data_IF_209122149722
#
_entry.id   IF_209122149722
#
_cell.length_a   1.000
_cell.length_b   1.000
_cell.length_c   1.000
_cell.angle_alpha   90.00
_cell.angle_beta   90.00
_cell.angle_gamma   90.00
#
_symmetry.space_group_name_H-M   'P 1'
#
loop_
_entity.id
_entity.type
_entity.pdbx_description
1 polymer ?
#
# COMPACT_ATOMS: atom_id res chain seq x y z
N UNK A 1 7.53 -16.22 -28.60
CA UNK A 1 8.76 -16.71 -28.19
C UNK A 1 9.05 -17.75 -27.72
N UNK A 2 9.95 -18.58 -27.33
CA UNK A 2 10.17 -19.61 -26.95
C UNK A 2 9.37 -20.46 -25.94
N UNK A 3 9.54 -19.00 -24.91
CA UNK A 3 8.58 -19.43 -23.50
C UNK A 3 7.31 -19.77 -23.44
N UNK A 4 6.91 -19.16 -24.64
CA UNK A 4 5.17 -19.30 -24.41
C UNK A 4 4.49 -20.24 -24.98
N UNK A 5 5.92 -21.10 -26.13
CA UNK A 5 5.67 -22.24 -26.02
C UNK A 5 5.99 -23.96 -24.85
N UNK A 6 5.88 -23.56 -24.35
CA UNK A 6 5.87 -24.24 -22.59
C UNK A 6 4.27 -24.55 -22.50
N UNK A 7 4.87 -25.70 -21.52
CA UNK A 7 3.32 -26.55 -21.34
C UNK A 7 2.66 -25.83 -19.71
N UNK A 8 3.95 -24.53 -18.93
CA UNK A 8 3.36 -24.15 -17.94
C UNK A 8 3.97 -22.87 -17.86
N UNK A 9 3.84 -21.76 -17.56
CA UNK A 9 4.02 -20.24 -18.11
C UNK A 9 3.36 -19.54 -16.91
N UNK A 10 4.59 -19.50 -15.93
CA UNK A 10 5.15 -18.48 -14.80
C UNK A 10 5.34 -17.03 -15.43
N UNK A 11 4.48 -16.48 -14.74
CA UNK A 11 4.52 -14.66 -14.93
C UNK A 11 4.66 -13.97 -13.68
N UNK A 12 5.57 -12.53 -13.16
CA UNK A 12 4.80 -12.05 -11.97
C UNK A 12 3.44 -11.26 -12.62
N UNK A 13 3.61 -10.51 -13.86
CA UNK A 13 2.97 -9.44 -13.98
C UNK A 13 1.77 -9.80 -15.22
N UNK A 14 0.55 -9.28 -15.27
CA UNK A 14 -0.37 -10.10 -15.82
C UNK A 14 0.27 -10.01 -17.32
N UNK A 15 0.09 -10.95 -18.21
CA UNK A 15 0.42 -11.22 -19.79
C UNK A 15 -0.59 -10.41 -20.84
N UNK A 16 0.17 -9.75 -21.87
CA UNK A 16 -1.07 -8.65 -22.34
C UNK A 16 -1.45 -9.90 -23.53
N UNK A 17 -2.68 -9.82 -23.91
CA UNK A 17 -3.27 -11.02 -25.16
C UNK A 17 -2.47 -11.52 -26.33
N UNK A 18 -1.77 -10.55 -26.50
CA UNK A 18 -0.75 -10.84 -27.56
C UNK A 18 0.21 -11.89 -27.55
N UNK A 19 0.67 -12.31 -25.76
CA UNK A 19 1.67 -12.97 -25.11
C UNK A 19 0.84 -14.46 -25.31
N UNK A 20 -0.66 -14.03 -24.78
CA UNK A 20 -1.57 -15.48 -24.46
C UNK A 20 -1.58 -16.18 -25.87
N UNK A 21 -1.94 -15.14 -27.19
CA UNK A 21 -1.88 -16.07 -28.45
C UNK A 21 -0.46 -17.15 -28.84
N UNK A 22 0.42 -16.55 -28.26
CA UNK A 22 1.68 -17.53 -28.52
C UNK A 22 1.85 -18.58 -27.60
N UNK A 23 0.52 -18.95 -26.69
CA UNK A 23 0.67 -19.60 -26.09
C UNK A 23 -0.25 -21.61 -26.67
N UNK A 24 0.59 -22.39 -26.33
CA UNK A 24 -0.36 -23.77 -26.67
C UNK A 24 -1.46 -23.91 -26.07
N UNK A 25 -2.56 -24.24 -26.74
CA UNK A 25 -3.95 -24.96 -26.63
C UNK A 25 -3.62 -25.82 -25.19
N UNK A 26 -4.30 -25.62 -24.11
CA UNK A 26 -4.18 -26.49 -22.84
C UNK A 26 -3.01 -26.16 -21.97
N UNK A 27 -2.13 -25.65 -22.23
CA UNK A 27 -1.37 -25.03 -21.60
C UNK A 27 -1.80 -24.17 -20.23
N UNK A 28 -0.89 -24.40 -19.08
CA UNK A 28 -1.51 -23.82 -17.52
C UNK A 28 -0.35 -22.12 -17.53
N UNK A 29 -1.25 -20.82 -17.05
CA UNK A 29 -0.60 -19.75 -16.77
C UNK A 29 -0.64 -19.78 -15.48
N UNK A 30 0.35 -19.33 -14.91
CA UNK A 30 0.39 -19.13 -13.72
C UNK A 30 0.51 -17.25 -13.16
N UNK A 31 -0.15 -16.33 -12.79
CA UNK A 31 0.36 -15.17 -12.80
C UNK A 31 -0.56 -14.24 -12.15
N UNK A 32 -0.32 -13.14 -11.42
CA UNK A 32 -1.31 -11.85 -11.85
C UNK A 32 -2.13 -11.79 -12.46
N UNK A 33 -3.17 -11.99 -12.78
CA UNK A 33 -4.18 -11.19 -13.86
C UNK A 33 -4.93 -9.98 -13.45
N UNK A 34 -5.33 -9.93 -12.24
CA UNK A 34 -6.25 -8.56 -11.74
C UNK A 34 -7.76 -9.30 -13.07
N UNK A 35 -8.15 -10.47 -12.81
CA UNK A 35 -9.16 -11.23 -13.89
C UNK A 35 -10.90 -10.46 -13.42
N UNK A 36 -11.30 -10.24 -12.56
CA UNK A 36 -12.31 -9.09 -12.00
C UNK A 36 -12.23 -7.76 -12.78
N UNK A 37 -11.22 -7.23 -13.15
CA UNK A 37 -11.08 -5.93 -13.96
C UNK A 37 -10.36 -5.64 -15.05
N UNK A 38 -9.41 -6.84 -15.46
CA UNK A 38 -8.98 -7.82 -16.48
C UNK A 38 -9.62 -8.58 -17.67
N UNK A 39 -10.98 -8.25 -18.13
CA UNK A 39 -11.67 -9.14 -18.80
C UNK A 39 -11.36 -9.42 -20.22
N UNK A 40 -10.70 -8.26 -20.55
CA UNK A 40 -9.98 -8.43 -22.16
C UNK A 40 -9.01 -9.90 -21.78
N UNK A 41 -7.82 -9.91 -21.22
CA UNK A 41 -7.17 -10.75 -20.76
C UNK A 41 -7.80 -12.33 -20.27
N UNK A 42 -9.06 -12.20 -19.38
CA UNK A 42 -9.75 -13.37 -19.63
C UNK A 42 -10.48 -13.70 -20.66
N UNK A 43 -10.88 -13.24 -21.82
CA UNK A 43 -11.43 -13.56 -22.63
C UNK A 43 -10.29 -14.13 -23.93
N UNK A 44 -9.14 -13.23 -23.94
CA UNK A 44 -8.10 -14.26 -24.52
C UNK A 44 -7.61 -15.66 -24.29
N UNK A 45 -7.62 -15.59 -22.84
CA UNK A 45 -6.71 -16.61 -22.64
C UNK A 45 -8.25 -18.14 -22.68
N UNK A 46 -9.07 -17.93 -22.88
CA UNK A 46 -10.85 -18.19 -23.14
C UNK A 46 -10.80 -18.75 -25.01
N UNK A 47 -10.20 -17.54 -25.56
CA UNK A 47 -10.13 -17.95 -26.64
C UNK A 47 -9.12 -19.20 -27.23
N UNK A 48 -7.96 -18.77 -26.85
CA UNK A 48 -6.51 -19.54 -26.86
C UNK A 48 -6.76 -20.86 -25.93
N UNK A 49 -7.62 -20.97 -24.90
CA UNK A 49 -8.14 -22.02 -24.34
C UNK A 49 -6.54 -22.59 -23.61
N UNK A 50 -6.14 -21.73 -22.83
CA UNK A 50 -5.38 -21.36 -22.37
C UNK A 50 -5.66 -21.88 -20.48
N UNK A 51 -4.99 -22.65 -19.44
CA UNK A 51 -5.88 -22.49 -18.47
C UNK A 51 -4.96 -21.54 -17.12
N UNK A 52 -5.68 -20.90 -16.94
CA UNK A 52 -5.30 -19.80 -16.42
C UNK A 52 -5.28 -19.96 -14.47
N UNK A 53 -4.57 -19.66 -13.75
CA UNK A 53 -4.62 -19.77 -12.68
C UNK A 53 -4.04 -18.26 -11.97
N UNK A 54 -5.38 -17.20 -11.53
CA UNK A 54 -4.83 -15.90 -10.94
C UNK A 54 -3.93 -15.93 -9.40
N UNK A 55 -3.11 -15.47 -9.00
CA UNK A 55 -2.17 -15.48 -7.87
C UNK A 55 -3.32 -14.59 -7.17
N UNK A 56 -3.75 -13.20 -7.69
CA UNK A 56 -4.66 -12.52 -6.69
C UNK A 56 -5.90 -13.27 -6.35
N UNK A 57 -6.33 -14.14 -7.02
CA UNK A 57 -7.54 -14.73 -6.62
C UNK A 57 -7.04 -15.74 -5.63
N UNK A 58 -6.22 -15.99 -4.95
CA UNK A 58 -6.04 -16.77 -4.06
C UNK A 58 -6.99 -16.85 -3.05
N UNK A 59 -7.71 -16.87 -2.33
CA UNK A 59 -8.69 -17.37 -1.01
C UNK A 59 -7.80 -16.92 -0.30
N UNK A 60 -8.64 -15.68 1.15
CA UNK A 60 -7.59 -15.31 2.30
C UNK A 60 -8.37 -16.53 3.62
N UNK A 61 -7.56 -17.42 3.12
CA UNK A 61 -7.86 -18.59 4.19
C UNK A 61 -6.67 -18.84 4.74
N UNK A 62 -6.63 -19.30 6.44
CA UNK A 62 -5.57 -20.34 6.99
C UNK A 62 -4.51 -20.98 5.95
N UNK A 63 -5.93 -21.95 5.56
CA UNK A 63 -5.27 -22.90 4.09
C UNK A 63 -4.24 -22.51 3.05
N UNK A 64 -4.42 -21.24 2.76
CA UNK A 64 -3.50 -20.66 1.52
C UNK A 64 -2.94 -19.44 2.16
N UNK A 65 -2.43 -19.23 3.01
CA UNK A 65 -1.53 -17.99 3.34
C UNK A 65 -0.29 -18.54 2.85
N UNK A 66 0.23 -19.58 2.63
CA UNK A 66 1.80 -20.00 2.35
C UNK A 66 1.71 -19.46 0.64
N UNK A 67 0.44 -19.49 0.23
CA UNK A 67 0.41 -19.61 -1.39
C UNK A 67 -0.17 -17.60 -1.27
N UNK A 68 -0.27 -16.82 -0.81
CA UNK A 68 -0.86 -15.49 -0.85
C UNK A 68 0.20 -14.86 -1.35
N UNK A 69 0.68 -14.33 -2.32
CA UNK A 69 1.59 -13.43 -2.99
C UNK A 69 0.75 -12.34 -2.54
N UNK A 70 -0.10 -12.03 -2.88
CA UNK A 70 -0.44 -10.39 -2.43
C UNK A 70 0.04 -9.69 -1.19
N UNK A 71 -0.21 -10.77 -0.10
CA UNK A 71 0.10 -10.19 1.13
C UNK A 71 1.49 -10.20 1.21
N UNK A 72 2.56 -11.41 0.40
CA UNK A 72 4.15 -11.25 0.99
C UNK A 72 4.65 -10.12 0.09
N UNK A 73 3.90 -9.87 -1.07
CA UNK A 73 4.55 -8.61 -1.99
C UNK A 73 4.21 -7.32 -0.74
N UNK A 74 2.67 -7.23 -0.48
CA UNK A 74 2.69 -5.76 0.30
C UNK A 74 3.22 -5.74 1.95
N UNK A 75 3.73 -6.53 2.11
CA UNK A 75 4.65 -6.91 2.84
C UNK A 75 5.97 -6.03 3.14
N UNK A 76 6.27 -6.50 1.67
CA UNK A 76 8.06 -6.11 1.33
C UNK A 76 7.44 -4.31 0.64
N UNK A 77 6.50 -4.28 0.17
CA UNK A 77 6.31 -2.89 0.08
C UNK A 77 6.45 -1.91 1.15
N UNK A 78 4.92 -2.42 2.03
CA UNK A 78 5.47 -2.16 3.58
C UNK A 78 6.70 -1.59 4.20
N UNK A 79 7.74 -2.21 4.24
CA UNK A 79 9.32 -2.09 4.56
C UNK A 79 9.87 -1.00 3.53
N UNK A 80 9.75 -1.63 2.41
CA UNK A 80 10.55 -0.39 1.45
C UNK A 80 10.27 0.76 1.71
N UNK A 81 8.61 1.30 1.53
CA UNK A 81 8.40 2.36 1.61
C UNK A 81 8.39 3.19 3.09
N UNK A 82 8.83 2.38 4.16
CA UNK A 82 9.51 3.45 5.53
C UNK A 82 10.88 4.01 5.13
N UNK A 83 11.45 2.76 4.41
CA UNK A 83 13.45 3.16 4.30
C UNK A 83 13.43 3.91 2.82
N UNK A 84 12.37 4.17 1.88
CA UNK A 84 12.57 5.24 0.50
C UNK A 84 11.96 6.68 1.40
N UNK A 85 10.82 6.84 2.18
CA UNK A 85 10.84 7.80 2.79
C UNK A 85 11.91 8.44 4.19
N UNK A 86 12.35 7.24 4.94
CA UNK A 86 13.65 7.68 5.56
C UNK A 86 14.70 8.00 4.59
N UNK A 87 15.80 7.72 3.46
CA UNK A 87 16.23 8.08 2.48
C UNK A 87 16.10 9.50 2.29
N UNK A 88 14.77 9.75 1.94
CA UNK A 88 14.38 11.36 1.12
C UNK A 88 14.13 12.16 2.28
N UNK A 89 14.06 11.80 3.58
CA UNK A 89 13.79 12.79 4.46
C UNK A 89 14.92 13.33 5.42
N UNK A 90 15.26 14.34 5.23
CA UNK A 90 16.66 15.39 5.51
C UNK A 90 16.85 15.14 7.48
N UNK A 91 15.89 13.95 7.54
CA UNK A 91 15.96 14.23 9.12
C UNK A 91 15.78 12.82 9.58
N UNK A 92 16.93 12.55 10.95
CA UNK A 92 16.72 11.08 11.03
C UNK A 92 15.35 11.38 12.15
N UNK A 93 15.49 9.54 11.76
CA UNK A 93 14.01 8.98 12.89
C UNK A 93 14.00 8.93 14.22
N UNK A 94 14.81 8.50 14.88
CA UNK A 94 15.24 8.13 16.52
C UNK A 94 15.19 9.67 16.66
N UNK A 95 15.19 9.39 18.56
CA UNK A 95 15.53 10.17 18.99
C UNK A 95 17.02 10.13 19.34
N UNK A 96 17.69 11.14 19.46
CA UNK A 96 18.91 11.44 19.49
C UNK A 96 19.47 12.62 20.72
N UNK A 97 20.55 12.27 21.38
CA UNK A 97 21.24 13.24 22.29
C UNK A 97 22.27 13.41 21.93
N UNK A 98 22.87 14.48 22.20
CA UNK A 98 24.38 14.87 22.01
C UNK A 98 24.75 15.54 23.01
N UNK A 99 25.99 15.95 23.14
CA UNK A 99 26.54 17.36 24.07
C UNK A 99 26.21 18.77 23.26
N UNK A 100 25.56 18.35 22.36
CA UNK A 100 24.92 20.14 21.41
C UNK A 100 23.71 19.97 21.58
N UNK A 101 23.03 19.13 22.42
CA UNK A 101 21.44 18.82 22.13
C UNK A 101 20.66 17.57 21.81
N UNK A 102 19.04 17.53 21.92
CA UNK A 102 18.77 16.48 21.89
C UNK A 102 17.83 16.75 20.56
N UNK A 103 18.32 15.55 19.72
CA UNK A 103 16.98 16.16 18.51
C UNK A 103 15.98 14.65 18.40
N UNK A 104 14.55 15.73 18.45
CA UNK A 104 13.34 14.56 18.93
C UNK A 104 13.24 14.00 17.50
N UNK A 105 12.43 12.51 17.55
CA UNK A 105 12.32 11.61 16.82
C UNK A 105 11.26 11.89 15.72
N UNK A 106 11.59 11.74 14.81
CA UNK A 106 10.27 11.95 13.27
C UNK A 106 9.29 10.99 13.65
N UNK A 107 7.96 11.55 13.58
CA UNK A 107 6.70 11.63 13.16
C UNK A 107 5.94 11.14 11.57
N UNK A 108 5.77 9.89 11.97
CA UNK A 108 5.31 9.33 10.98
C UNK A 108 3.74 8.84 11.52
N UNK A 109 3.06 9.35 10.28
CA UNK A 109 1.29 8.91 9.64
C UNK A 109 1.17 7.92 9.08
N UNK A 110 0.49 7.02 9.16
CA UNK A 110 0.38 5.84 8.24
C UNK A 110 -1.43 5.86 8.29
N UNK A 111 -1.56 5.81 7.03
CA UNK A 111 -3.12 5.34 6.25
C UNK A 111 -3.39 4.09 6.07
N UNK A 112 -4.14 3.23 6.73
CA UNK A 112 -4.31 1.75 6.74
C UNK A 112 -3.48 0.87 7.30
N UNK A 113 -4.55 -0.13 7.86
CA UNK A 113 -3.66 -0.96 9.35
C UNK A 113 -3.83 -2.23 8.07
N UNK A 114 -3.77 -2.37 6.91
CA UNK A 114 -3.24 -3.64 5.98
C UNK A 114 -1.93 -4.40 6.53
N UNK A 115 -1.57 -5.53 5.64
CA UNK A 115 -0.64 -5.88 5.32
C UNK A 115 0.56 -4.88 5.42
N UNK A 116 0.65 -4.31 4.39
CA UNK A 116 1.22 -3.37 3.99
C UNK A 116 1.86 -2.12 5.14
N UNK A 117 0.54 -1.87 5.38
CA UNK A 117 0.67 -0.63 6.85
C UNK A 117 1.06 -1.20 8.47
N UNK A 118 0.94 -2.60 8.38
CA UNK A 118 1.41 -3.19 9.39
C UNK A 118 2.97 -3.43 9.39
N UNK A 119 3.09 -3.50 8.27
CA UNK A 119 4.98 -3.69 8.06
C UNK A 119 5.67 -2.62 8.59
N UNK A 120 4.65 -1.29 7.57
CA UNK A 120 5.31 -0.22 7.93
C UNK A 120 5.88 0.90 9.47
N UNK A 121 4.49 0.13 9.84
CA UNK A 121 4.68 0.63 11.57
C UNK A 121 5.79 -0.04 12.03
N UNK A 122 5.92 -1.71 11.42
CA UNK A 122 6.67 -2.08 12.78
C UNK A 122 8.35 -1.61 12.40
N UNK A 123 8.68 -1.09 10.91
CA UNK A 123 9.72 -0.92 10.53
C UNK A 123 9.78 0.17 10.73
N UNK A 124 9.12 1.62 10.77
CA UNK A 124 8.93 2.93 11.50
C UNK A 124 9.28 3.22 12.84
N UNK A 125 9.20 2.02 13.71
CA UNK A 125 8.57 1.62 14.94
C UNK A 125 10.58 1.32 15.16
N UNK A 126 10.95 0.45 14.15
CA UNK A 126 12.42 -0.58 14.78
C UNK A 126 13.51 0.65 14.65
N UNK A 127 13.02 1.86 13.40
CA UNK A 127 13.73 2.94 13.37
C UNK A 127 13.93 3.84 13.96
N UNK A 128 13.06 3.89 15.20
CA UNK A 128 13.08 5.04 16.19
C UNK A 128 11.99 6.29 16.14
N UNK A 129 10.96 6.04 15.32
CA UNK A 129 9.93 7.10 14.68
C UNK A 129 8.91 7.13 16.11
N UNK A 130 8.34 7.92 16.30
CA UNK A 130 6.71 8.51 16.40
C UNK A 130 5.80 7.72 15.65
N UNK A 131 5.13 7.05 15.64
CA UNK A 131 3.99 6.39 14.75
C UNK A 131 2.82 6.46 15.19
N UNK A 132 1.54 7.34 14.11
CA UNK A 132 0.21 7.28 14.46
C UNK A 132 -0.42 6.65 12.98
N UNK A 133 -1.12 6.25 13.14
CA UNK A 133 -2.24 5.24 12.38
C UNK A 133 -3.64 5.34 12.18
N UNK A 134 -4.07 5.96 11.31
CA UNK A 134 -5.08 5.95 10.79
C UNK A 134 -6.24 4.54 9.79
N UNK A 135 -7.07 3.98 10.32
CA UNK A 135 -7.86 3.26 9.78
C UNK A 135 -9.13 2.55 10.44
N UNK A 136 -9.88 3.16 8.75
CA UNK A 136 -11.64 3.02 9.41
C UNK A 136 -12.34 1.76 10.24
N UNK A 137 -11.09 0.79 10.29
CA UNK A 137 -12.25 -0.52 10.75
C UNK A 137 -11.11 -0.54 12.26
N UNK A 138 -12.06 -0.46 13.22
CA UNK A 138 -12.06 -0.40 14.39
C UNK A 138 -10.91 -1.63 15.59
N UNK A 139 -11.41 -3.10 14.37
CA UNK A 139 -10.79 -4.03 14.97
C UNK A 139 -8.91 -3.96 14.69
N UNK A 140 -8.50 -3.22 13.52
CA UNK A 140 -7.01 -3.24 13.53
C UNK A 140 -6.32 -2.12 14.75
N UNK A 141 -7.04 -2.05 15.37
CA UNK A 141 -6.21 -0.70 16.88
C UNK A 141 -5.53 -1.72 17.19
N UNK A 142 -5.72 -2.69 17.77
CA UNK A 142 -5.24 -4.11 18.40
C UNK A 142 -4.05 -3.85 17.98
N UNK A 143 -4.15 -4.18 16.82
CA UNK A 143 -2.90 -4.75 16.12
C UNK A 143 -2.19 -4.09 15.59
N UNK A 144 -2.23 -2.71 15.49
CA UNK A 144 -1.50 -1.00 15.54
C UNK A 144 -0.66 -0.91 17.09
N UNK A 145 -1.75 -1.21 17.93
CA UNK A 145 -1.21 -0.70 19.55
C UNK A 145 -0.24 -2.36 19.86
N UNK A 146 0.07 -3.02 19.26
CA UNK A 146 0.87 -4.06 19.30
C UNK A 146 2.04 -4.04 18.81
N UNK A 147 2.21 -3.37 17.84
CA UNK A 147 3.05 -3.21 17.22
C UNK A 147 3.59 -1.72 18.05
N UNK A 148 3.23 -1.29 18.62
CA UNK A 148 4.06 0.04 19.12
C UNK A 148 3.57 1.42 18.54
N UNK A 149 2.73 1.28 17.35
CA UNK A 149 1.72 2.30 17.02
C UNK A 149 0.94 2.85 17.75
N UNK A 150 0.31 3.99 17.88
CA UNK A 150 -0.88 4.96 18.59
C UNK A 150 -2.07 5.01 17.16
N UNK A 151 -3.15 4.49 17.57
CA UNK A 151 -4.23 4.74 16.62
C UNK A 151 -5.11 5.69 16.63
N UNK A 152 -5.26 6.42 15.84
CA UNK A 152 -5.90 7.87 15.25
C UNK A 152 -7.43 7.86 15.13
N UNK A 153 -7.95 7.62 17.04
CA UNK A 153 -9.66 7.10 17.03
C UNK A 153 -10.64 8.23 16.59
N UNK A 154 -11.16 8.56 15.59
CA UNK A 154 -12.96 9.20 15.94
C UNK A 154 -13.28 8.27 16.88
N UNK A 155 -13.63 9.17 17.96
CA UNK A 155 -14.46 9.00 19.09
C UNK A 155 -16.01 8.75 18.20
N UNK A 156 -17.00 7.88 18.36
CA UNK A 156 -18.69 7.78 18.32
C UNK A 156 -19.01 7.75 16.90
N UNK A 157 -18.82 6.70 16.71
CA UNK A 157 -19.70 5.82 15.47
C UNK A 157 -19.77 4.64 15.76
N UNK A 158 -20.81 3.88 15.91
CA UNK A 158 -21.10 2.37 16.22
C UNK A 158 -21.70 1.86 14.63
N UNK A 159 -21.66 2.55 13.70
CA UNK A 159 -22.75 2.26 12.32
C UNK A 159 -21.72 1.24 11.41
N UNK A 160 -20.10 1.28 11.65
CA UNK A 160 -19.39 0.86 10.87
C UNK A 160 -19.32 -0.41 10.34
N UNK A 161 -19.91 -0.87 9.30
CA UNK A 161 -20.34 -2.18 8.61
C UNK A 161 -18.98 -2.91 8.18
N UNK A 162 -18.61 -3.76 8.33
CA UNK A 162 -17.07 -4.65 7.68
C UNK A 162 -17.50 -5.76 7.21
N UNK A 163 -17.22 -6.21 6.42
CA UNK A 163 -17.43 -7.64 5.24
C UNK A 163 -16.84 -7.97 4.76
N UNK A 164 -15.76 -9.04 4.65
CA UNK A 164 -14.93 -9.66 3.67
C UNK A 164 -13.03 -8.93 3.69
N UNK A 165 -13.43 -7.91 5.32
CA UNK A 165 -12.24 -7.75 5.88
C UNK A 165 -12.38 -5.78 5.11
N UNK A 166 -13.27 -5.87 4.59
CA UNK A 166 -13.39 -4.25 3.79
C UNK A 166 -14.80 -3.28 4.54
N UNK A 167 -14.79 -2.21 4.74
CA UNK A 167 -15.66 -1.13 4.73
C UNK A 167 -16.94 -0.98 4.09
N UNK A 168 -18.07 -1.27 4.01
CA UNK A 168 -19.28 -1.73 3.38
C UNK A 168 -20.20 -0.34 4.10
N UNK A 169 -20.13 0.81 4.47
CA UNK A 169 -20.72 1.81 4.34
C UNK A 169 -20.17 2.78 5.55
N UNK A 170 -19.76 4.04 5.47
CA UNK A 170 -19.20 4.93 6.74
C UNK A 170 -20.37 6.16 6.70
N UNK A 171 -20.28 6.55 7.04
CA UNK A 171 -21.35 8.15 7.45
C UNK A 171 -20.49 9.01 7.24
N UNK A 172 -21.10 9.91 6.32
CA UNK A 172 -20.62 11.24 5.77
C UNK A 172 -19.84 12.03 6.77
N UNK A 173 -20.68 11.81 7.54
CA UNK A 173 -19.96 12.75 8.96
C UNK A 173 -18.90 12.17 9.65
N UNK A 174 -18.87 10.94 9.65
CA UNK A 174 -17.48 10.09 10.34
C UNK A 174 -16.42 10.44 9.18
N UNK A 175 -16.47 10.11 8.14
CA UNK A 175 -15.50 10.54 7.16
C UNK A 175 -14.70 12.04 7.08
N UNK A 176 -15.59 13.20 7.85
CA UNK A 176 -15.26 14.21 7.72
C UNK A 176 -15.05 14.17 9.56
N UNK A 177 -15.76 14.24 10.23
CA UNK A 177 -14.70 14.10 11.56
C UNK A 177 -13.37 13.17 11.78
N UNK A 178 -12.82 12.31 10.85
CA UNK A 178 -11.94 11.51 10.73
C UNK A 178 -10.71 12.64 9.79
N UNK A 179 -11.14 12.97 8.71
CA UNK A 179 -10.46 13.89 8.00
C UNK A 179 -10.09 14.99 8.48
N UNK A 180 -10.78 15.83 9.67
CA UNK A 180 -10.63 16.98 10.31
C UNK A 180 -9.84 16.38 11.22
N UNK A 181 -9.76 15.26 11.91
CA UNK A 181 -8.55 15.08 12.88
C UNK A 181 -7.50 14.49 12.24
N UNK A 182 -7.29 14.16 11.29
CA UNK A 182 -6.20 13.42 10.62
C UNK A 182 -5.56 14.24 10.50
N UNK A 183 -6.16 15.44 9.45
CA UNK A 183 -5.66 16.50 9.04
C UNK A 183 -4.86 17.46 10.21
N UNK A 184 -4.78 17.44 11.75
CA UNK A 184 -3.98 18.30 12.96
C UNK A 184 -2.96 17.08 13.21
N UNK A 185 -2.90 15.70 12.38
CA UNK A 185 -1.79 15.07 12.93
C UNK A 185 -0.53 14.97 11.57
N UNK A 186 -1.35 15.33 10.28
CA UNK A 186 -0.59 15.40 9.29
C UNK A 186 0.61 16.35 9.48
N UNK A 187 -0.28 17.68 10.09
CA UNK A 187 0.54 18.96 10.13
C UNK A 187 1.70 18.66 10.87
N UNK A 188 1.71 17.93 11.88
CA UNK A 188 2.97 17.90 12.58
C UNK A 188 3.62 16.52 12.37
N UNK A 189 3.53 15.95 10.87
CA UNK A 189 3.99 14.92 10.48
C UNK A 189 5.38 15.39 9.89
N UNK A 190 6.58 14.28 9.53
CA UNK A 190 7.38 14.52 8.71
C UNK A 190 7.73 13.63 7.97
N UNK A 191 6.88 12.09 8.04
CA UNK A 191 6.74 11.37 7.04
C UNK A 191 4.93 11.34 6.62
N UNK A 192 4.44 10.79 6.03
CA UNK A 192 3.30 10.36 5.28
C UNK A 192 3.27 8.77 4.61
N UNK A 193 2.20 8.00 5.18
CA UNK A 193 2.41 6.81 3.64
C UNK A 193 1.03 6.28 4.07
N UNK A 194 0.52 6.27 2.99
CA UNK A 194 -0.79 5.88 2.47
C UNK A 194 -0.77 4.48 1.33
N UNK A 195 -1.67 3.83 1.95
CA UNK A 195 -1.51 2.38 2.02
C UNK A 195 -3.50 1.90 1.49
N UNK A 196 -4.51 2.73 1.53
CA UNK A 196 -5.78 2.11 1.40
C UNK A 196 -6.14 2.24 -0.42
N UNK A 197 -6.18 0.63 -0.51
CA UNK A 197 -6.78 0.36 -1.81
C UNK A 197 -8.11 -0.79 -1.09
N UNK A 198 -9.33 -0.27 -2.36
CA UNK A 198 -10.53 -0.80 -2.70
C UNK A 198 -10.31 -1.78 -3.67
N UNK A 199 -10.18 -3.33 -3.43
CA UNK A 199 -10.06 -3.96 -5.08
C UNK A 199 -11.37 -3.61 -5.81
N UNK A 200 -10.88 -3.18 -7.63
CA UNK A 200 -11.69 -3.00 -8.17
C UNK A 200 -11.90 -1.82 -8.19
N UNK A 201 -12.04 -0.76 -7.49
CA UNK A 201 -12.16 0.31 -7.28
C UNK A 201 -10.94 1.26 -7.46
N UNK A 202 -10.97 3.04 -7.78
CA UNK A 202 -10.37 4.14 -7.85
C UNK A 202 -9.84 3.83 -6.09
N UNK A 203 -8.69 4.40 -6.11
CA UNK A 203 -8.44 4.36 -4.72
C UNK A 203 -9.16 5.86 -4.07
N UNK A 204 -9.36 5.66 -2.61
CA UNK A 204 -9.84 6.96 -1.85
C UNK A 204 -9.07 7.48 -1.67
N UNK A 205 -9.73 9.54 -1.87
CA UNK A 205 -8.34 10.38 -1.29
C UNK A 205 -8.95 10.67 -0.16
N UNK A 206 -7.25 10.41 0.52
CA UNK A 206 -6.88 10.70 2.05
C UNK A 206 -6.73 11.84 2.20
N UNK A 207 -5.64 12.40 1.72
CA UNK A 207 -4.54 13.53 2.19
C UNK A 207 -4.85 14.38 0.89
N UNK A 208 -5.86 15.17 1.25
CA UNK A 208 -6.23 16.81 0.40
C UNK A 208 -5.12 17.79 0.04
N UNK A 209 -5.19 18.62 -0.84
CA UNK A 209 -3.82 19.46 -1.27
C UNK A 209 -4.14 20.59 0.16
N UNK A 210 -4.65 21.11 0.88
CA UNK A 210 -4.68 21.42 1.75
C UNK A 210 -4.06 20.79 3.38
N UNK A 211 -4.30 19.53 3.07
CA UNK A 211 -3.41 18.58 4.14
C UNK A 211 -1.79 19.03 3.92
N UNK A 212 -1.46 19.12 2.27
CA UNK A 212 0.09 19.15 1.70
C UNK A 212 0.28 20.30 2.07
N UNK A 213 -0.48 21.21 1.96
CA UNK A 213 -0.01 22.52 1.96
C UNK A 213 0.17 22.90 3.20
N UNK A 214 -0.20 22.48 4.54
CA UNK A 214 -0.31 22.51 6.29
C UNK A 214 1.01 21.51 6.39
N UNK A 215 1.68 20.62 5.79
CA UNK A 215 2.83 20.21 6.28
C UNK A 215 3.68 20.93 6.49
N UNK A 216 5.10 20.35 7.45
CA UNK A 216 6.38 21.16 7.69
C UNK A 216 7.17 20.93 6.16
N UNK A 217 7.49 21.84 5.38
CA UNK A 217 8.87 22.03 4.43
C UNK A 217 9.95 21.15 4.94
N UNK A 218 10.34 20.25 3.83
CA UNK A 218 10.61 18.94 3.98
C UNK A 218 10.06 17.33 4.30
N UNK A 219 8.61 17.62 4.59
CA UNK A 219 8.13 16.57 5.09
C UNK A 219 8.12 15.95 3.66
N UNK A 220 7.95 14.17 3.84
CA UNK A 220 7.78 13.50 2.63
C UNK A 220 6.58 12.56 2.76
N UNK A 221 5.86 11.99 1.58
CA UNK A 221 4.56 11.54 1.47
C UNK A 221 5.26 10.00 0.46
N UNK A 222 4.49 8.87 0.83
CA UNK A 222 4.76 7.65 0.01
C UNK A 222 3.22 7.62 -0.34
N UNK A 223 2.48 7.21 -1.44
CA UNK A 223 1.29 7.04 -1.64
C UNK A 223 1.85 5.53 -2.68
N UNK A 224 1.40 4.73 -1.99
CA UNK A 224 1.75 2.98 -2.37
C UNK A 224 0.20 2.82 -3.19
N UNK A 225 -0.74 3.80 -3.35
CA UNK A 225 -2.31 3.70 -3.77
C UNK A 225 -1.67 4.24 -4.96
N UNK A 226 -1.09 4.94 -5.71
CA UNK A 226 -0.90 5.77 -6.96
C UNK A 226 -1.58 4.91 -8.55
N UNK A 227 -1.11 3.72 -8.44
CA UNK A 227 -1.08 2.66 -9.91
C UNK A 227 -3.07 2.90 -9.82
N UNK A 228 -4.12 2.90 -8.46
CA UNK A 228 -5.34 2.91 -8.17
C UNK A 228 -5.77 4.21 -8.35
N UNK A 229 -5.14 5.24 -8.75
CA UNK A 229 -5.57 6.55 -8.94
C UNK A 229 -5.28 7.59 -7.90
N UNK A 230 -4.08 7.01 -6.61
CA UNK A 230 -3.69 7.44 -5.50
C UNK A 230 -4.86 7.84 -4.16
N UNK A 231 -3.96 8.28 -3.04
CA UNK A 231 -4.79 8.39 -1.96
C UNK A 231 -4.24 9.98 -2.05
N UNK A 232 -3.72 10.34 -2.51
CA UNK A 232 -2.94 11.77 -2.36
C UNK A 232 -2.74 12.96 -3.67
N UNK A 233 -3.76 14.06 -2.78
CA UNK A 233 -3.64 14.89 -4.10
C UNK A 233 -2.06 14.90 -4.74
N UNK A 234 -1.89 15.37 -5.86
CA UNK A 234 -1.08 15.60 -6.92
C UNK A 234 0.14 14.12 -6.98
N UNK A 235 0.00 13.28 -6.17
CA UNK A 235 0.88 11.90 -6.49
C UNK A 235 0.40 12.08 -8.06
N UNK A 236 1.76 11.40 -8.40
CA UNK A 236 2.21 11.04 -9.79
C UNK A 236 2.63 9.84 -10.10
N UNK A 237 2.02 8.59 -11.03
CA UNK A 237 2.72 7.76 -10.86
C UNK A 237 3.96 7.42 -11.47
N UNK A 238 5.15 6.53 -10.60
CA UNK A 238 6.08 6.43 -10.54
C UNK A 238 7.11 7.84 -11.11
N UNK A 239 6.37 8.41 -10.15
CA UNK A 239 7.38 9.99 -10.01
C UNK A 239 7.33 10.63 -8.83
N UNK A 240 8.60 11.38 -8.19
CA UNK A 240 9.01 11.82 -7.39
C UNK A 240 8.46 13.43 -7.33
N UNK A 241 7.11 13.66 -6.85
CA UNK A 241 7.37 15.65 -7.19
C UNK A 241 7.33 16.45 -5.74
N UNK A 242 7.58 17.64 -6.14
CA UNK A 242 7.33 18.28 -5.03
C UNK A 242 6.78 19.46 -4.81
N UNK A 243 5.72 19.41 -3.66
CA UNK A 243 4.17 20.71 -4.15
C UNK A 243 4.64 21.15 -2.55
N UNK A 244 4.57 22.33 -2.38
CA UNK A 244 4.35 23.09 -1.03
C UNK A 244 5.85 23.13 -0.09
N UNK A 245 6.54 22.40 -0.57
CA UNK A 245 7.61 21.77 0.26
C UNK A 245 7.86 20.57 0.56
N UNK A 246 6.86 19.97 0.20
CA UNK A 246 6.31 18.30 0.47
C UNK A 246 7.16 17.40 -0.68
N UNK A 247 7.96 16.70 -0.29
CA UNK A 247 8.35 15.39 -1.09
C UNK A 247 7.29 14.36 -1.40
N UNK A 248 6.24 14.52 -2.30
CA UNK A 248 5.62 13.39 -2.84
C UNK A 248 6.24 12.19 -3.86
N UNK A 249 6.31 11.36 -3.01
CA UNK A 249 6.58 9.85 -4.26
C UNK A 249 5.76 9.04 -4.39
N UNK A 250 5.45 8.68 -5.60
CA UNK A 250 4.83 7.67 -6.68
C UNK A 250 5.45 6.83 -6.96
N UNK A 251 5.74 5.86 -6.14
CA UNK A 251 6.24 4.86 -6.66
C UNK A 251 5.36 3.88 -6.56
N UNK A 252 5.04 2.72 -8.10
CA UNK A 252 4.37 1.58 -8.30
C UNK A 252 4.76 0.65 -7.62
N UNK A 253 5.47 -0.10 -8.47
CA UNK A 253 5.97 -1.36 -8.15
C UNK A 253 7.15 -1.32 -6.94
N UNK A 254 6.54 -1.16 -5.79
CA UNK A 254 7.74 -0.80 -4.49
C UNK A 254 8.74 -2.61 -4.52
N UNK A 255 7.63 -3.24 -4.49
CA UNK A 255 8.14 -4.70 -4.37
C UNK A 255 9.55 -5.11 -5.21
N UNK A 256 9.69 -4.59 -6.82
CA UNK A 256 10.15 -4.84 -7.26
C UNK A 256 12.15 -4.45 -7.07
N UNK A 257 11.53 -3.05 -6.26
CA UNK A 257 13.21 -2.36 -4.78
C UNK A 257 14.06 -3.66 -4.69
N UNK A 258 13.18 -4.47 -4.19
CA UNK A 258 13.54 -5.59 -3.65
C UNK A 258 13.46 -7.14 -4.06
N UNK A 259 14.35 -7.31 -4.83
CA UNK A 259 14.12 -7.96 -6.58
C UNK A 259 14.22 -9.31 -5.79
N UNK A 260 15.19 -9.58 -4.73
CA UNK A 260 15.75 -10.98 -3.90
C UNK A 260 14.50 -11.33 -3.30
N UNK A 261 14.51 -10.75 -1.93
CA UNK A 261 13.18 -10.91 -1.40
C UNK A 261 11.67 -10.82 -1.93
N UNK A 262 11.79 -10.33 -3.21
CA UNK A 262 10.66 -10.66 -3.68
C UNK A 262 9.87 -11.70 -4.84
N UNK A 263 11.40 -12.15 -5.47
CA UNK A 263 11.11 -13.56 -6.05
C UNK A 263 11.32 -14.88 -5.27
N UNK A 264 11.52 -14.89 -3.65
CA UNK A 264 11.88 -15.82 -2.72
C UNK A 264 10.05 -15.90 -2.49
N UNK A 265 9.70 -14.64 -2.12
CA UNK A 265 8.20 -15.11 -1.77
C UNK A 265 7.20 -14.78 -2.73
N UNK A 266 7.51 -14.65 -3.89
CA UNK A 266 6.45 -15.04 -4.84
C UNK A 266 6.42 -16.57 -5.30
#
# INVERSE_FOLDING_TARGET
TQVYNSDVVLKVNAPQPAEIAQMKRGAALISFMWAATNTELVEACKQAGVNAFSMDAIPRISRAQKMDALSSQANLAGYKAVILCADTLGKILPMMTTAAGTIRPSKVVIFGAGVAGLQAIATAKRLGAVVEVSDIRPETKEQVQSLGGKFIEVKGDDSIKIEGGYVKGVSEEFLKRQQELVAKHIKEADIVITTALIPGKKAPLLVTEEMVKSMKNGSVILDMAVEQGGNVVGSELNKTVQKNGVTIIGESNIPSLLPMNASDLY
#
